data_IF_709711147966
#
_entry.id   IF_709711147966
#
_cell.length_a   1.000
_cell.length_b   1.000
_cell.length_c   1.000
_cell.angle_alpha   90.00
_cell.angle_beta   90.00
_cell.angle_gamma   90.00
#
_symmetry.space_group_name_H-M   'P 1'
#
loop_
_entity.id
_entity.type
_entity.pdbx_description
1 polymer ?
#
# COMPACT_ATOMS: atom_id res chain seq x y z
N UNK A 1 -9.67 23.10 47.56
CA UNK A 1 -8.15 23.83 47.42
C UNK A 1 -8.37 23.86 45.77
N UNK A 2 -8.61 24.55 45.28
CA UNK A 2 -8.13 24.46 43.55
C UNK A 2 -6.24 24.51 43.39
N UNK A 3 -6.04 23.19 42.79
CA UNK A 3 -4.32 23.50 41.81
C UNK A 3 -4.69 22.29 41.22
N UNK A 4 -4.39 23.43 39.36
CA UNK A 4 -4.27 22.50 38.35
C UNK A 4 -3.92 20.99 37.97
N UNK A 5 -4.61 20.75 37.38
CA UNK A 5 -5.54 19.94 36.21
C UNK A 5 -4.80 21.28 35.21
N UNK A 6 -3.13 21.07 34.74
CA UNK A 6 -2.62 21.51 33.51
C UNK A 6 -3.20 21.15 31.99
N UNK A 7 -3.92 22.18 31.75
CA UNK A 7 -4.52 22.49 30.59
C UNK A 7 -3.79 22.00 29.44
N UNK A 8 -3.51 20.80 28.92
CA UNK A 8 -2.10 20.43 27.92
C UNK A 8 -2.90 20.89 26.85
N UNK A 9 -2.22 22.22 25.75
CA UNK A 9 -2.50 22.83 24.96
C UNK A 9 -3.03 21.98 23.97
N UNK A 10 -4.30 22.58 23.15
CA UNK A 10 -4.94 22.05 21.97
C UNK A 10 -4.27 21.11 20.89
N UNK A 11 -3.18 21.50 20.73
CA UNK A 11 -2.11 21.07 19.95
C UNK A 11 -1.69 19.52 20.13
N UNK A 12 -1.92 19.06 21.60
CA UNK A 12 -1.55 18.28 22.29
C UNK A 12 -2.42 16.77 22.17
N UNK A 13 -3.81 17.28 22.46
CA UNK A 13 -4.88 15.98 22.28
C UNK A 13 -5.10 15.31 20.84
N UNK A 14 -3.97 15.79 19.67
CA UNK A 14 -4.57 15.27 18.78
C UNK A 14 -4.02 13.64 18.53
N UNK A 15 -2.72 13.75 19.63
CA UNK A 15 -1.54 12.60 19.76
C UNK A 15 -2.18 11.82 20.26
N UNK A 16 -3.18 11.96 21.35
CA UNK A 16 -3.92 10.82 22.25
C UNK A 16 -5.04 10.42 21.87
N UNK A 17 -5.65 10.37 20.45
CA UNK A 17 -6.55 10.11 20.18
C UNK A 17 -6.38 8.39 19.48
N UNK A 18 -6.29 7.02 19.64
CA UNK A 18 -5.71 6.29 19.24
C UNK A 18 -6.69 5.57 17.99
N UNK A 19 -7.76 6.28 17.90
CA UNK A 19 -8.66 6.22 16.41
C UNK A 19 -7.69 7.17 15.13
N UNK A 20 -7.32 8.51 15.52
CA UNK A 20 -6.83 9.32 14.88
C UNK A 20 -5.64 8.68 14.19
N UNK A 21 -4.67 8.15 14.88
CA UNK A 21 -3.39 7.52 14.44
C UNK A 21 -3.83 6.33 14.16
N UNK A 22 -4.79 5.44 14.31
CA UNK A 22 -5.06 4.35 13.12
C UNK A 22 -5.68 4.72 11.53
N UNK A 23 -6.71 5.92 11.93
CA UNK A 23 -6.74 6.51 10.71
C UNK A 23 -5.64 7.33 9.92
N UNK A 24 -5.03 7.52 10.22
CA UNK A 24 -3.56 8.32 9.50
C UNK A 24 -2.89 7.17 9.06
N UNK A 25 -2.85 6.16 9.75
CA UNK A 25 -1.86 5.13 9.13
C UNK A 25 -2.81 4.32 7.42
N UNK A 26 -3.99 4.53 7.87
CA UNK A 26 -4.69 4.20 6.69
C UNK A 26 -4.91 4.65 5.50
N UNK A 27 -4.53 6.08 6.01
CA UNK A 27 -4.15 7.51 4.72
C UNK A 27 -2.89 7.19 4.21
N UNK A 28 -1.83 6.96 5.06
CA UNK A 28 -0.10 6.61 4.68
C UNK A 28 -0.76 5.62 3.41
N UNK A 29 -1.25 4.31 3.77
CA UNK A 29 -1.18 2.92 3.12
C UNK A 29 -1.69 3.52 1.07
N UNK A 30 -2.55 3.72 0.65
CA UNK A 30 -2.59 4.14 -0.38
C UNK A 30 -1.35 5.18 -1.13
N UNK A 31 -1.26 5.70 -0.14
CA UNK A 31 0.10 6.75 -0.84
C UNK A 31 1.38 6.09 -1.04
N UNK A 32 1.84 4.77 -0.12
CA UNK A 32 2.58 4.08 -0.15
C UNK A 32 2.54 2.76 -0.79
N UNK A 33 1.29 2.65 -1.66
CA UNK A 33 0.97 1.89 -2.77
C UNK A 33 1.41 3.01 -4.11
N UNK A 34 0.94 3.89 -3.70
CA UNK A 34 1.45 4.42 -4.94
C UNK A 34 2.52 5.14 -5.76
N UNK A 35 3.45 5.47 -4.50
CA UNK A 35 5.08 5.26 -4.51
C UNK A 35 5.40 4.09 -4.59
N UNK A 36 5.48 2.90 -4.82
CA UNK A 36 5.11 1.59 -4.74
C UNK A 36 5.09 1.51 -6.51
N UNK A 37 3.89 1.68 -6.80
CA UNK A 37 3.58 1.40 -8.34
C UNK A 37 4.18 2.66 -9.14
N UNK A 38 4.67 3.93 -8.81
CA UNK A 38 5.43 4.61 -9.86
C UNK A 38 6.72 4.01 -9.78
N UNK A 39 7.30 3.21 -8.65
CA UNK A 39 8.44 3.34 -8.55
C UNK A 39 8.84 2.07 -9.16
N UNK A 40 7.88 1.06 -9.64
CA UNK A 40 8.06 -0.02 -10.32
C UNK A 40 7.89 0.16 -11.79
N UNK A 41 6.97 0.97 -12.42
CA UNK A 41 7.55 1.57 -13.79
C UNK A 41 8.69 2.71 -13.82
N UNK A 42 8.96 3.23 -13.42
CA UNK A 42 10.46 3.96 -13.11
C UNK A 42 10.77 4.54 -11.30
N UNK A 43 11.93 4.73 -10.96
CA UNK A 43 12.73 4.69 -10.22
C UNK A 43 12.47 6.22 -9.68
N UNK A 44 12.56 7.30 -10.46
CA UNK A 44 12.48 9.03 -10.38
C UNK A 44 11.07 8.94 -10.22
N UNK A 45 10.55 8.49 -10.73
CA UNK A 45 8.64 8.23 -10.79
C UNK A 45 8.67 8.33 -9.41
N UNK A 46 9.00 7.37 -8.68
CA UNK A 46 8.36 7.18 -7.38
C UNK A 46 8.90 8.37 -6.49
N UNK A 47 9.97 9.05 -6.62
CA UNK A 47 10.61 9.77 -5.94
C UNK A 47 9.56 11.32 -6.13
N UNK A 48 9.01 11.65 -7.35
CA UNK A 48 8.75 12.65 -7.63
C UNK A 48 6.83 12.31 -7.10
N UNK A 49 6.51 11.29 -7.24
CA UNK A 49 5.10 11.07 -6.52
C UNK A 49 5.43 10.73 -4.93
N UNK A 50 6.20 10.51 -4.62
CA UNK A 50 6.31 10.60 -2.64
C UNK A 50 6.63 12.33 -2.63
N UNK A 51 7.10 12.93 -3.45
CA UNK A 51 6.85 14.52 -3.40
C UNK A 51 5.86 15.05 -3.33
N UNK A 52 4.68 14.26 -4.49
CA UNK A 52 3.15 14.92 -4.62
C UNK A 52 2.66 14.55 -3.32
N UNK A 53 2.56 13.34 -2.72
CA UNK A 53 1.85 12.76 -1.59
C UNK A 53 2.66 13.84 -0.49
N UNK A 54 3.83 14.29 0.05
CA UNK A 54 4.00 15.40 1.00
C UNK A 54 3.10 16.30 1.05
N UNK A 55 2.10 16.55 -0.44
CA UNK A 55 1.67 18.10 -0.03
C UNK A 55 0.30 17.88 -0.49
N UNK A 56 -0.50 16.46 -0.73
CA UNK A 56 -1.59 16.21 -1.19
C UNK A 56 -1.77 15.31 0.30
N UNK A 57 -0.90 14.67 1.08
CA UNK A 57 -1.70 14.41 1.99
C UNK A 57 -2.31 15.05 2.99
N UNK A 58 -2.59 16.22 3.44
CA UNK A 58 -4.08 16.86 4.23
C UNK A 58 -5.07 16.49 3.36
N UNK A 59 -5.48 16.29 2.03
CA UNK A 59 -6.10 16.12 1.11
C UNK A 59 -6.67 14.77 1.22
N UNK A 60 -5.53 13.52 1.19
CA UNK A 60 -6.03 12.31 1.27
C UNK A 60 -6.65 11.77 2.79
N UNK A 61 -5.89 12.64 3.72
CA UNK A 61 -6.59 12.77 5.69
C UNK A 61 -7.72 13.06 5.10
N UNK A 62 -7.83 14.34 4.99
CA UNK A 62 -9.46 14.62 5.30
C UNK A 62 -10.74 13.37 4.75
N UNK A 63 -10.09 13.35 3.20
CA UNK A 63 -11.05 12.28 2.62
C UNK A 63 -11.24 11.07 3.40
N UNK A 64 -10.20 10.25 3.36
CA UNK A 64 -10.06 9.07 4.52
C UNK A 64 -10.74 9.24 5.76
N UNK A 65 -10.73 10.56 6.76
CA UNK A 65 -11.59 10.97 7.89
C UNK A 65 -12.92 11.15 7.43
N UNK A 66 -13.38 11.43 6.26
CA UNK A 66 -14.69 11.56 5.80
C UNK A 66 -15.27 10.18 5.58
N UNK A 67 -14.53 9.22 4.94
CA UNK A 67 -14.85 8.01 5.17
C UNK A 67 -15.45 7.33 5.63
N UNK A 68 -14.72 7.41 7.11
CA UNK A 68 -14.62 6.66 8.47
C UNK A 68 -15.85 7.52 9.30
N UNK A 69 -16.44 8.79 9.46
CA UNK A 69 -17.09 9.31 9.76
C UNK A 69 -18.84 9.18 9.20
N UNK A 70 -18.70 9.65 8.28
CA UNK A 70 -19.73 8.79 7.04
C UNK A 70 -20.19 7.13 7.48
N UNK A 71 -19.42 6.72 8.08
CA UNK A 71 -19.81 4.62 7.97
C UNK A 71 -19.99 4.78 9.57
N UNK A 72 -19.75 5.89 10.22
CA UNK A 72 -20.23 5.94 12.13
C UNK A 72 -21.42 6.32 11.97
N UNK A 73 -21.93 7.36 11.24
CA UNK A 73 -23.38 8.02 11.22
C UNK A 73 -24.27 7.23 10.24
N UNK A 74 -23.52 5.88 9.56
CA UNK A 74 -24.44 5.29 8.76
C UNK A 74 -25.70 4.37 9.56
N UNK A 75 -26.64 4.33 9.14
CA UNK A 75 -27.83 3.52 10.07
C UNK A 75 -28.29 2.54 9.01
N UNK A 76 -27.78 2.96 7.45
CA UNK A 76 -27.86 1.16 6.77
C UNK A 76 -27.24 0.40 6.92
N UNK A 77 -27.21 -0.73 7.64
CA UNK A 77 -26.45 -1.73 7.41
C UNK A 77 -26.10 -2.31 6.18
N UNK A 78 -26.73 -2.19 4.55
CA UNK A 78 -26.47 -2.38 3.76
C UNK A 78 -25.19 -1.41 3.10
N UNK A 79 -25.63 -0.12 3.10
CA UNK A 79 -24.47 0.90 2.53
C UNK A 79 -23.34 0.69 3.41
N UNK A 80 -23.55 0.90 4.82
CA UNK A 80 -22.10 0.07 5.64
C UNK A 80 -21.78 -1.10 5.15
N UNK A 81 -22.62 -2.02 4.81
CA UNK A 81 -21.70 -3.45 4.08
C UNK A 81 -20.96 -3.18 2.75
N UNK A 82 -21.17 -2.18 1.77
CA UNK A 82 -20.69 -1.87 0.32
C UNK A 82 -19.39 -1.54 1.13
N UNK A 83 -19.78 0.02 1.98
CA UNK A 83 -18.10 0.36 1.88
C UNK A 83 -17.36 -0.35 2.86
N UNK A 84 -17.54 -1.16 3.56
CA UNK A 84 -16.84 -2.54 4.28
C UNK A 84 -15.66 -3.37 3.09
N UNK A 85 -16.93 -3.71 2.51
CA UNK A 85 -15.97 -4.24 1.04
C UNK A 85 -15.61 -3.68 0.17
N UNK A 86 -15.51 -2.42 -0.27
CA UNK A 86 -15.09 -1.96 -0.65
C UNK A 86 -13.21 -1.15 -0.68
N UNK A 87 -13.72 -0.54 0.95
CA UNK A 87 -11.96 -1.21 1.89
C UNK A 87 -11.15 -2.39 1.67
N UNK A 88 -11.96 -3.43 1.79
CA UNK A 88 -10.90 -4.81 1.69
C UNK A 88 -10.64 -4.41 0.24
N UNK A 89 -11.58 -4.75 -0.72
CA UNK A 89 -11.13 -4.45 -2.28
C UNK A 89 -10.23 -3.65 -2.35
N UNK A 90 -10.16 -2.46 -1.98
CA UNK A 90 -9.42 -1.74 -2.22
C UNK A 90 -7.46 -1.79 -1.72
N UNK A 91 -7.89 -1.98 -0.39
CA UNK A 91 -6.98 -3.11 0.63
C UNK A 91 -6.22 -4.08 -0.45
N UNK A 92 -7.16 -5.10 -1.24
CA UNK A 92 -6.15 -6.32 -1.71
C UNK A 92 -5.23 -5.64 -3.25
N UNK A 93 -6.07 -4.51 -3.80
CA UNK A 93 -5.40 -4.42 -4.64
C UNK A 93 -4.07 -3.21 -4.88
N UNK A 94 -4.38 -2.51 -3.40
CA UNK A 94 -2.83 -1.71 -3.45
C UNK A 94 -1.88 -2.37 -2.45
N UNK A 95 -2.09 -3.74 -2.24
CA UNK A 95 -0.92 -4.49 -1.70
C UNK A 95 0.05 -5.16 -2.96
N UNK A 96 -0.85 -5.35 -3.98
CA UNK A 96 0.27 -5.76 -4.65
C UNK A 96 1.09 -4.92 -5.40
N UNK A 97 0.93 -3.97 -6.25
CA UNK A 97 2.40 -2.78 -6.17
C UNK A 97 3.78 -2.88 -5.18
N UNK A 98 2.81 -2.91 -3.68
CA UNK A 98 3.75 -2.64 -2.00
C UNK A 98 4.24 -3.59 -2.51
N UNK A 99 3.90 -5.13 -2.96
CA UNK A 99 5.11 -6.65 -2.61
C UNK A 99 5.74 -6.42 -3.65
N UNK A 100 5.13 -6.17 -5.10
CA UNK A 100 6.57 -6.15 -6.18
C UNK A 100 7.54 -4.94 -5.73
N UNK A 101 7.18 -3.81 -5.01
CA UNK A 101 8.03 -3.24 -4.57
C UNK A 101 9.23 -3.52 -3.33
N UNK A 102 8.79 -4.14 -3.07
CA UNK A 102 9.27 -4.91 -1.54
C UNK A 102 10.23 -5.77 -2.25
N UNK A 103 9.91 -6.28 -2.95
CA UNK A 103 10.35 -8.04 -3.78
C UNK A 103 11.58 -7.46 -4.92
N UNK A 104 11.36 -6.03 -5.29
CA UNK A 104 12.59 -5.69 -6.35
C UNK A 104 13.71 -6.16 -6.34
N UNK A 105 14.30 -5.91 -5.11
CA UNK A 105 15.72 -6.43 -4.84
C UNK A 105 16.20 -8.00 -5.29
N UNK A 106 14.76 -8.76 -5.39
CA UNK A 106 14.83 -10.07 -5.56
C UNK A 106 15.14 -10.27 -6.88
N UNK A 107 14.02 -9.35 -7.50
CA UNK A 107 13.89 -9.30 -8.37
C UNK A 107 15.38 -8.89 -9.41
N UNK A 108 15.86 -7.65 -9.51
CA UNK A 108 16.54 -7.37 -9.94
C UNK A 108 18.22 -8.79 -9.90
N UNK A 109 17.76 -9.13 -8.69
CA UNK A 109 19.35 -10.62 -8.63
C UNK A 109 18.91 -11.58 -9.36
N UNK A 110 17.68 -11.63 -9.80
CA UNK A 110 17.16 -12.65 -11.00
C UNK A 110 17.46 -12.52 -12.15
N UNK A 111 17.47 -10.76 -12.78
CA UNK A 111 17.67 -10.64 -14.02
C UNK A 111 19.79 -10.92 -14.37
N UNK A 112 20.24 -10.53 -13.30
CA UNK A 112 21.61 -10.04 -12.79
C UNK A 112 22.30 -11.07 -14.19
N UNK A 113 22.19 -12.59 -13.75
CA UNK A 113 23.04 -13.21 -14.92
C UNK A 113 22.37 -13.48 -16.35
N UNK A 114 21.27 -13.02 -16.36
CA UNK A 114 21.13 -12.69 -17.67
C UNK A 114 21.31 -11.34 -18.77
N UNK A 115 21.79 -10.19 -17.68
CA UNK A 115 21.99 -9.21 -18.14
C UNK A 115 23.53 -9.45 -17.90
N UNK A 116 24.94 -10.41 -17.41
CA UNK A 116 25.89 -10.62 -17.41
C UNK A 116 26.15 -11.48 -18.32
N UNK A 117 25.24 -12.64 -19.06
CA UNK A 117 25.82 -13.40 -20.32
C UNK A 117 26.06 -12.70 -21.35
N UNK A 118 25.07 -11.32 -21.35
CA UNK A 118 24.96 -10.48 -22.68
C UNK A 118 26.22 -9.91 -22.93
N UNK A 119 27.10 -9.12 -21.79
CA UNK A 119 27.78 -8.30 -21.20
C UNK A 119 29.38 -9.23 -20.93
N UNK A 120 29.33 -10.40 -21.05
CA UNK A 120 30.37 -11.29 -20.73
C UNK A 120 30.54 -12.21 -22.33
N UNK A 121 29.11 -12.64 -23.61
CA UNK A 121 29.30 -13.16 -24.12
C UNK A 121 29.30 -14.57 -23.74
N UNK A 122 29.52 -14.76 -22.72
CA UNK A 122 29.41 -16.24 -22.33
C UNK A 122 28.40 -16.98 -21.53
N UNK A 123 27.57 -17.95 -21.92
CA UNK A 123 26.04 -18.91 -22.03
C UNK A 123 25.91 -19.28 -20.60
N UNK A 124 25.23 -18.31 -19.82
CA UNK A 124 24.91 -18.24 -18.25
C UNK A 124 26.63 -18.39 -17.49
N UNK A 125 26.77 -17.44 -17.24
CA UNK A 125 27.97 -17.26 -16.33
C UNK A 125 27.77 -17.59 -14.53
N UNK A 126 26.83 -18.03 -14.29
CA UNK A 126 26.40 -18.40 -12.80
C UNK A 126 25.65 -19.68 -12.94
N UNK A 127 25.78 -20.22 -13.60
CA UNK A 127 25.20 -21.98 -13.67
C UNK A 127 23.59 -22.37 -13.68
N UNK A 128 23.39 -22.81 -13.09
CA UNK A 128 21.54 -23.61 -12.87
C UNK A 128 21.28 -22.59 -11.53
N UNK A 129 20.17 -21.86 -11.70
CA UNK A 129 19.15 -21.27 -10.61
C UNK A 129 18.85 -22.29 -9.83
N UNK A 130 18.90 -22.46 -8.35
CA UNK A 130 18.06 -23.00 -7.50
C UNK A 130 16.87 -23.11 -7.20
N UNK A 131 16.08 -24.32 -7.81
CA UNK A 131 14.96 -24.14 -7.90
C UNK A 131 13.92 -23.73 -6.55
N UNK A 132 14.77 -24.39 -5.51
CA UNK A 132 14.56 -23.91 -4.45
C UNK A 132 14.07 -22.35 -4.10
N UNK A 133 14.93 -21.35 -4.63
CA UNK A 133 14.56 -19.97 -4.35
C UNK A 133 13.61 -19.23 -5.45
N UNK A 134 13.98 -19.72 -6.89
CA UNK A 134 13.44 -19.37 -7.42
C UNK A 134 11.94 -20.15 -8.37
N UNK A 135 11.92 -21.16 -8.23
CA UNK A 135 10.53 -22.15 -8.30
C UNK A 135 10.80 -23.38 -9.20
N UNK A 136 9.92 -23.81 -9.61
CA UNK A 136 10.18 -25.43 -10.51
C UNK A 136 10.15 -25.08 -11.95
N UNK A 137 10.22 -23.70 -12.20
CA UNK A 137 9.87 -22.89 -14.12
C UNK A 137 10.77 -21.93 -14.08
N UNK A 138 12.43 -22.50 -13.80
CA UNK A 138 13.81 -21.67 -13.75
C UNK A 138 13.78 -21.13 -15.58
N UNK A 139 12.57 -21.47 -16.70
CA UNK A 139 12.67 -21.03 -17.88
C UNK A 139 11.72 -20.69 -18.38
N UNK A 140 10.67 -20.09 -17.41
CA UNK A 140 9.39 -19.56 -18.32
C UNK A 140 9.13 -18.39 -17.33
N UNK A 141 8.66 -17.16 -17.65
CA UNK A 141 8.80 -16.45 -18.55
C UNK A 141 10.68 -16.32 -19.15
N UNK A 142 10.66 -16.29 -20.21
CA UNK A 142 12.19 -16.02 -20.51
C UNK A 142 12.98 -15.16 -20.54
N UNK A 143 14.20 -14.80 -19.75
CA UNK A 143 15.14 -13.29 -20.74
C UNK A 143 15.42 -12.91 -22.15
N UNK A 144 15.14 -13.99 -22.57
CA UNK A 144 15.82 -14.50 -24.26
C UNK A 144 15.44 -13.21 -24.87
N UNK A 145 14.48 -12.97 -25.01
CA UNK A 145 13.45 -11.48 -25.50
C UNK A 145 14.51 -10.41 -25.33
N UNK A 146 14.35 -10.42 -24.12
CA UNK A 146 15.39 -8.98 -23.36
C UNK A 146 16.72 -8.89 -23.56
N UNK A 147 17.46 -10.14 -23.72
CA UNK A 147 19.00 -10.37 -24.39
C UNK A 147 18.97 -9.65 -25.63
N UNK A 148 17.95 -10.44 -26.70
CA UNK A 148 18.23 -9.98 -27.78
C UNK A 148 18.44 -8.45 -27.84
N UNK A 149 17.25 -8.08 -27.22
CA UNK A 149 16.58 -6.34 -27.49
C UNK A 149 18.33 -5.60 -26.75
N UNK A 150 19.05 -5.96 -26.07
CA UNK A 150 20.17 -5.72 -25.04
C UNK A 150 21.10 -5.50 -26.05
N UNK A 151 21.74 -6.52 -26.91
CA UNK A 151 22.66 -6.97 -27.80
C UNK A 151 22.20 -5.35 -28.84
N UNK A 152 21.09 -4.86 -28.93
CA UNK A 152 21.03 -3.78 -29.82
C UNK A 152 20.86 -2.19 -29.23
N UNK A 153 20.47 -2.44 -28.12
CA UNK A 153 19.89 -0.86 -27.23
C UNK A 153 21.15 -0.90 -26.48
N UNK A 154 21.44 -1.52 -25.93
CA UNK A 154 21.98 -1.53 -24.52
C UNK A 154 21.49 -1.72 -23.35
N UNK A 155 21.97 -1.76 -22.13
CA UNK A 155 21.56 -2.05 -20.73
C UNK A 155 20.42 -1.06 -20.48
N UNK A 156 20.65 0.27 -20.69
CA UNK A 156 19.79 1.46 -19.30
C UNK A 156 18.71 1.05 -20.26
N UNK A 157 17.82 0.99 -22.19
CA UNK A 157 16.96 0.70 -22.34
C UNK A 157 16.13 -0.54 -22.44
N UNK A 158 17.19 -1.17 -21.99
CA UNK A 158 16.76 -2.80 -21.79
C UNK A 158 16.27 -3.25 -20.30
N UNK A 159 16.35 -2.67 -19.58
CA UNK A 159 16.48 -2.19 -18.25
C UNK A 159 14.53 -3.10 -17.86
N UNK A 160 13.62 -1.92 -18.62
CA UNK A 160 12.30 -2.43 -18.64
C UNK A 160 11.57 -3.27 -19.14
N UNK A 161 12.55 -3.71 -19.58
CA UNK A 161 12.30 -5.37 -20.44
C UNK A 161 12.40 -6.35 -19.23
N UNK A 162 13.53 -6.47 -18.61
CA UNK A 162 14.09 -7.08 -17.44
C UNK A 162 13.29 -7.14 -16.29
N UNK A 163 12.48 -5.86 -16.07
CA UNK A 163 11.76 -5.72 -14.85
C UNK A 163 10.21 -6.29 -15.26
N UNK A 164 9.99 -6.16 -16.45
CA UNK A 164 8.59 -6.95 -16.50
C UNK A 164 8.76 -8.11 -17.29
N UNK A 165 9.34 -9.01 -17.37
CA UNK A 165 9.76 -10.83 -17.31
C UNK A 165 10.25 -11.10 -15.41
N UNK A 166 10.37 -9.85 -14.83
CA UNK A 166 11.01 -9.95 -13.87
C UNK A 166 9.74 -10.18 -12.76
N UNK A 167 8.89 -9.14 -12.93
CA UNK A 167 7.24 -8.96 -11.83
C UNK A 167 6.93 -10.35 -12.45
N UNK A 168 6.97 -10.77 -13.62
CA UNK A 168 5.95 -12.04 -13.86
C UNK A 168 6.68 -13.14 -13.45
N UNK A 169 7.58 -13.36 -13.51
CA UNK A 169 8.45 -13.97 -12.26
C UNK A 169 8.43 -14.15 -10.83
N UNK A 170 7.37 -13.07 -10.47
CA UNK A 170 7.27 -13.12 -9.28
C UNK A 170 6.83 -13.69 -8.56
N UNK A 171 5.40 -13.96 -9.12
CA UNK A 171 4.36 -14.96 -8.78
C UNK A 171 4.85 -16.76 -8.38
N UNK A 172 6.12 -16.65 -9.48
CA UNK A 172 6.63 -17.94 -9.30
C UNK A 172 7.58 -18.44 -8.18
N UNK A 173 7.92 -17.65 -7.23
CA UNK A 173 8.51 -17.27 -6.16
C UNK A 173 7.69 -18.20 -5.18
N UNK A 174 8.01 -18.72 -3.81
CA UNK A 174 7.34 -18.87 -2.86
C UNK A 174 6.83 -17.71 -1.53
N UNK A 175 8.27 -17.16 -1.60
CA UNK A 175 8.32 -16.29 -0.69
C UNK A 175 7.50 -15.13 -1.89
N UNK A 176 7.39 -14.40 -2.28
CA UNK A 176 6.31 -13.82 -3.07
C UNK A 176 5.04 -13.82 -3.02
N UNK A 177 4.41 -15.31 -2.67
CA UNK A 177 2.93 -15.47 -2.14
C UNK A 177 3.27 -15.58 -0.60
N UNK A 178 4.04 -15.85 -0.20
CA UNK A 178 3.99 -15.45 1.60
C UNK A 178 3.88 -13.63 1.73
N UNK A 179 4.80 -13.16 1.18
CA UNK A 179 5.01 -11.29 1.46
C UNK A 179 3.61 -11.08 0.71
N UNK A 180 2.80 -11.51 -0.19
CA UNK A 180 1.44 -10.73 -0.48
C UNK A 180 0.54 -11.26 0.48
N UNK A 181 0.25 -12.22 0.89
CA UNK A 181 -0.68 -12.49 1.72
C UNK A 181 -0.39 -11.69 2.82
N UNK A 182 0.75 -11.52 3.67
CA UNK A 182 1.20 -10.67 4.79
C UNK A 182 0.49 -9.43 4.49
N UNK A 183 1.10 -8.37 3.55
CA UNK A 183 1.13 -7.17 3.30
C UNK A 183 -0.42 -6.83 2.88
N UNK A 184 -1.09 -7.91 2.19
CA UNK A 184 -2.90 -8.22 1.66
C UNK A 184 -3.16 -8.02 3.31
N UNK A 185 -3.15 -8.78 4.19
CA UNK A 185 -3.77 -9.10 5.33
C UNK A 185 -3.42 -7.76 6.10
N UNK A 186 -2.37 -6.99 6.18
CA UNK A 186 -1.91 -5.54 6.84
C UNK A 186 -2.94 -4.74 5.94
N UNK A 187 -3.05 -4.55 4.49
CA UNK A 187 -4.12 -3.48 3.93
C UNK A 187 -5.35 -4.10 3.93
N UNK A 188 -6.26 -5.05 4.06
CA UNK A 188 -7.10 -5.06 4.05
C UNK A 188 -7.91 -5.27 5.50
N UNK A 189 -7.18 -5.94 6.27
CA UNK A 189 -8.13 -6.42 7.38
C UNK A 189 -7.54 -5.30 8.49
N UNK A 190 -6.77 -4.37 8.33
CA UNK A 190 -6.50 -3.08 9.19
C UNK A 190 -7.38 -2.36 8.95
N UNK A 191 -7.69 -1.66 7.77
CA UNK A 191 -9.21 -0.88 7.51
C UNK A 191 -10.54 -1.22 7.56
N UNK A 192 -10.34 -2.43 7.80
CA UNK A 192 -11.85 -2.95 7.63
C UNK A 192 -11.89 -3.95 9.30
N UNK A 193 -10.85 -3.68 10.01
CA UNK A 193 -11.15 -3.41 11.53
C UNK A 193 -11.43 -2.24 12.04
N UNK A 194 -10.71 -1.31 12.28
CA UNK A 194 -11.22 -0.33 12.08
C UNK A 194 -12.56 0.55 11.64
N UNK A 195 -13.01 0.12 10.22
CA UNK A 195 -14.51 0.56 9.79
C UNK A 195 -15.37 -0.42 10.50
N UNK A 196 -14.97 -1.63 11.27
CA UNK A 196 -16.01 -2.58 11.86
C UNK A 196 -16.60 -1.92 13.41
N UNK A 197 -15.09 -1.60 14.30
CA UNK A 197 -14.86 -0.86 15.44
C UNK A 197 -15.59 0.76 15.36
N UNK A 198 -15.37 1.45 14.44
CA UNK A 198 -16.61 2.41 14.36
C UNK A 198 -17.77 2.53 14.24
N UNK A 199 -17.90 1.28 13.39
CA UNK A 199 -19.22 1.09 13.18
C UNK A 199 -20.36 0.53 14.58
N UNK A 200 -19.61 0.13 15.14
CA UNK A 200 -19.91 -0.85 16.37
C UNK A 200 -19.73 0.38 17.87
N UNK A 201 -19.23 1.24 17.63
CA UNK A 201 -19.36 2.47 18.40
C UNK A 201 -20.78 3.19 19.00
N UNK A 202 -21.70 3.25 20.05
CA UNK A 202 -22.46 3.65 20.04
C UNK A 202 -22.60 4.92 19.95
N UNK A 203 -23.29 5.74 18.87
CA UNK A 203 -23.53 7.14 19.42
C UNK A 203 -23.67 7.25 20.01
N UNK A 204 -23.01 8.56 20.81
CA UNK A 204 -23.58 9.11 22.70
C UNK A 204 -24.05 10.58 21.65
N UNK A 205 -25.45 9.77 21.68
CA UNK A 205 -26.93 11.07 21.60
C UNK A 205 -26.69 12.18 22.76
N UNK A 206 -25.67 13.00 22.29
CA UNK A 206 -25.69 14.20 23.51
C UNK A 206 -27.07 14.68 23.64
N UNK A 207 -27.37 14.56 24.95
CA UNK A 207 -28.82 15.22 25.48
C UNK A 207 -28.81 16.53 25.24
N UNK A 208 -28.68 17.31 24.44
CA UNK A 208 -28.31 18.78 24.48
C UNK A 208 -29.19 19.37 23.06
N UNK A 209 -30.17 19.30 23.21
CA UNK A 209 -30.88 20.09 22.39
C UNK A 209 -32.49 20.40 22.29
N UNK A 210 -33.05 20.15 23.45
CA UNK A 210 -34.32 20.34 24.07
C UNK A 210 -34.53 21.23 25.43
N UNK A 211 -33.53 22.31 25.69
CA UNK A 211 -34.21 23.37 26.21
C UNK A 211 -34.09 24.70 25.13
N UNK A 212 -35.26 24.62 24.35
CA UNK A 212 -35.65 26.34 24.16
C UNK A 212 -36.95 25.77 23.61
N UNK A 213 -38.04 25.86 24.36
CA UNK A 213 -38.84 25.78 24.53
C UNK A 213 -39.73 26.15 25.71
N UNK A 214 -40.73 27.50 25.46
CA UNK A 214 -41.16 28.72 26.18
C UNK A 214 -40.25 29.83 27.36
N UNK A 215 -40.05 30.70 26.79
CA UNK A 215 -40.61 31.37 27.69
C UNK A 215 -41.06 33.24 26.80
N UNK A 216 -41.88 33.33 26.65
CA UNK A 216 -42.76 34.54 25.83
C UNK A 216 -43.43 34.81 27.54
N UNK A 217 -42.97 36.28 28.10
CA UNK A 217 -43.97 37.27 27.81
C UNK A 217 -44.18 38.64 26.75
#
# INVERSE_FOLDING_TARGET
MVANMTLAHPRWQVVTDPLQSCISVIAVMPLLAGVALASLIWTPLGYVVALYFVFSFKTVLRSTRAVFVGLAREESSVIAGWTISAIAVAGILLSVPVTAAFLRGDLDAMAAPAQASVESGVDNPIGELPAAIYGPSSGIPDYSICQVVQRFVGIEPTHFCYTGIGYARLWQMPIALTTLISITLLYALFPVAIAWHVRRRPQRTSPLGSRFSKENP
#
